data_IF_961119824132
#
_entry.id   IF_961119824132
#
_cell.length_a   1.000
_cell.length_b   1.000
_cell.length_c   1.000
_cell.angle_alpha   90.00
_cell.angle_beta   90.00
_cell.angle_gamma   90.00
#
_symmetry.space_group_name_H-M   'P 1'
#
loop_
_entity.id
_entity.type
_entity.pdbx_description
1 polymer ?
#
# COMPACT_ATOMS: atom_id res chain seq x y z
N UNK A 1 -22.81 -17.11 2.28
CA UNK A 1 -21.85 -16.36 3.11
C UNK A 1 -21.14 -15.33 1.84
N UNK A 2 -21.01 -14.34 2.16
CA UNK A 2 -20.06 -13.41 1.35
C UNK A 2 -18.95 -13.79 1.91
N UNK A 3 -17.93 -14.58 0.80
CA UNK A 3 -16.68 -14.71 1.56
C UNK A 3 -15.98 -12.83 1.24
N UNK A 4 -15.11 -12.90 2.45
CA UNK A 4 -14.56 -12.14 2.67
C UNK A 4 -13.44 -11.89 1.52
N UNK A 5 -13.35 -10.91 0.28
CA UNK A 5 -12.27 -10.85 -0.61
C UNK A 5 -10.68 -10.73 0.43
N UNK A 6 -10.00 -11.71 0.60
CA UNK A 6 -8.39 -11.37 1.14
C UNK A 6 -7.90 -10.97 0.40
N UNK A 7 -6.84 -10.28 0.83
CA UNK A 7 -5.95 -8.98 -0.13
C UNK A 7 -4.18 -9.09 0.33
N UNK A 8 -3.31 -9.37 -0.16
CA UNK A 8 -1.82 -9.27 -0.02
C UNK A 8 -1.51 -7.48 -0.47
N UNK A 9 -1.05 -6.94 0.29
CA UNK A 9 -0.48 -5.64 0.28
C UNK A 9 1.22 -6.19 0.36
N UNK A 10 1.67 -5.48 -0.39
CA UNK A 10 3.17 -5.34 -0.65
C UNK A 10 3.49 -3.60 -0.91
N UNK A 11 3.77 -3.73 -0.18
CA UNK A 11 4.45 -2.17 -0.41
C UNK A 11 6.17 -2.18 -0.25
N UNK A 12 6.88 -1.81 -1.17
CA UNK A 12 8.61 -1.34 -1.15
C UNK A 12 8.81 -0.41 -1.07
N UNK A 13 9.55 0.76 -1.02
CA UNK A 13 10.40 1.96 -0.47
C UNK A 13 11.54 1.82 -1.18
N UNK A 14 12.41 1.97 -2.25
CA UNK A 14 13.68 1.94 -2.66
C UNK A 14 14.32 3.30 -2.41
N UNK A 15 14.87 4.16 -2.16
CA UNK A 15 15.09 5.77 -1.79
C UNK A 15 13.77 6.03 -1.72
N UNK A 16 13.70 7.21 -3.31
CA UNK A 16 12.35 8.07 -3.03
C UNK A 16 11.52 7.88 -4.29
N UNK A 17 11.50 6.20 -4.59
CA UNK A 17 10.64 5.34 -5.24
C UNK A 17 10.08 4.78 -4.11
N UNK A 18 8.82 4.89 -4.40
CA UNK A 18 7.38 3.78 -3.72
C UNK A 18 6.93 2.78 -4.58
N UNK A 19 6.69 1.56 -4.35
CA UNK A 19 6.22 0.36 -5.32
C UNK A 19 5.08 -0.11 -4.35
N UNK A 20 3.87 -0.37 -4.90
CA UNK A 20 2.58 -0.67 -3.72
C UNK A 20 2.02 -1.79 -5.18
N UNK A 21 2.43 -3.04 -4.52
CA UNK A 21 1.26 -4.06 -5.18
C UNK A 21 0.07 -4.72 -4.46
N UNK A 22 -1.12 -4.83 -5.07
CA UNK A 22 -1.69 -5.38 -4.01
C UNK A 22 -2.36 -6.59 -4.73
N UNK A 23 -2.29 -8.06 -4.06
CA UNK A 23 -2.99 -8.78 -5.04
C UNK A 23 -4.72 -9.35 -4.00
N UNK A 24 -5.55 -9.70 -5.15
CA UNK A 24 -6.92 -10.17 -4.66
C UNK A 24 -7.09 -11.30 -4.54
N UNK A 25 -7.80 -12.14 -3.80
CA UNK A 25 -8.03 -13.84 -4.28
C UNK A 25 -6.91 -14.51 -5.21
N UNK A 26 -5.45 -14.02 -5.22
CA UNK A 26 -4.44 -14.81 -6.01
C UNK A 26 -4.92 -14.21 -7.18
N UNK A 27 -6.34 -13.49 -7.72
CA UNK A 27 -6.41 -13.80 -8.86
C UNK A 27 -6.27 -12.21 -9.69
N UNK A 28 -6.35 -10.96 -8.73
CA UNK A 28 -5.96 -9.62 -9.51
C UNK A 28 -4.80 -9.33 -9.04
N UNK A 29 -3.96 -8.44 -9.67
CA UNK A 29 -3.01 -8.11 -9.16
C UNK A 29 -3.11 -6.65 -9.39
N UNK A 30 -2.96 -5.41 -8.52
CA UNK A 30 -2.92 -4.39 -9.24
C UNK A 30 -1.82 -3.43 -8.39
N UNK A 31 -0.55 -3.02 -9.54
CA UNK A 31 0.27 -2.50 -9.26
C UNK A 31 0.70 -0.86 -9.15
N UNK A 32 1.23 -0.31 -8.80
CA UNK A 32 1.56 1.07 -8.75
C UNK A 32 2.68 1.31 -7.98
N UNK A 33 3.82 1.90 -9.39
CA UNK A 33 4.95 2.46 -9.13
C UNK A 33 5.06 4.22 -8.76
N UNK A 34 5.54 4.72 -7.96
CA UNK A 34 6.02 5.82 -7.67
C UNK A 34 6.52 6.50 -7.62
N UNK A 35 7.52 7.66 -8.15
CA UNK A 35 8.55 8.72 -8.07
C UNK A 35 8.40 10.01 -7.19
N UNK A 36 8.87 9.73 -6.04
CA UNK A 36 8.86 11.20 -5.23
C UNK A 36 7.65 10.94 -3.98
N UNK A 37 8.18 11.82 -2.95
CA UNK A 37 7.03 12.17 -2.09
C UNK A 37 5.94 12.61 -2.18
N UNK A 38 5.59 13.60 -3.29
CA UNK A 38 4.23 14.30 -3.69
C UNK A 38 3.42 13.12 -4.56
N UNK A 39 3.99 11.83 -4.86
CA UNK A 39 3.22 10.72 -4.78
C UNK A 39 2.52 9.74 -3.77
N UNK A 40 3.33 9.85 -2.87
CA UNK A 40 2.51 9.55 -1.25
C UNK A 40 1.52 10.07 -1.18
N UNK A 41 1.01 11.10 -1.40
CA UNK A 41 0.13 11.67 -1.04
C UNK A 41 -1.46 10.57 -2.41
N UNK A 42 -0.80 10.46 -3.44
CA UNK A 42 -1.34 9.93 -4.76
C UNK A 42 -1.68 8.70 -4.13
N UNK A 43 -0.62 7.58 -3.71
CA UNK A 43 -0.60 6.82 -2.78
C UNK A 43 -1.91 6.10 -1.37
N UNK A 44 -1.68 7.22 -1.10
CA UNK A 44 -2.65 7.70 0.38
C UNK A 44 -3.93 7.84 -0.77
N UNK A 45 -3.98 7.94 -1.11
CA UNK A 45 -5.67 8.73 -2.53
C UNK A 45 -5.88 7.10 -3.28
N UNK A 46 -5.48 6.49 -4.06
CA UNK A 46 -5.24 5.04 -4.10
C UNK A 46 -5.69 4.12 -3.48
N UNK A 47 -5.06 3.93 -2.09
CA UNK A 47 -5.68 3.07 -1.07
C UNK A 47 -6.71 3.21 -0.67
N UNK A 48 -7.09 4.95 -0.29
CA UNK A 48 -8.52 5.39 0.39
C UNK A 48 -9.57 4.82 -1.07
N UNK A 49 -9.52 5.02 -2.45
CA UNK A 49 -10.30 4.55 -3.23
C UNK A 49 -10.59 3.65 -3.43
N UNK A 50 -9.44 2.43 -3.26
CA UNK A 50 -9.46 1.08 -3.29
C UNK A 50 -10.46 0.51 -2.20
N UNK A 51 -9.32 0.99 -0.65
CA UNK A 51 -10.09 -0.12 -0.24
C UNK A 51 -11.38 0.92 0.53
N UNK A 52 -12.46 0.19 -0.01
CA UNK A 52 -14.20 0.68 0.97
C UNK A 52 -14.02 0.00 2.04
N UNK A 53 -13.36 0.04 2.70
CA UNK A 53 -13.13 -1.06 4.02
C UNK A 53 -12.67 0.42 4.68
N UNK A 54 -13.16 0.69 6.21
CA UNK A 54 -12.01 1.57 6.82
C UNK A 54 -11.08 1.01 6.93
N UNK A 55 -11.45 -0.94 7.22
CA UNK A 55 -10.41 -1.71 8.58
C UNK A 55 -9.20 -1.66 7.40
N UNK A 56 -9.17 -2.41 6.56
CA UNK A 56 -8.60 -2.56 5.01
C UNK A 56 -7.40 -1.42 4.92
N UNK A 57 -8.07 0.01 4.35
CA UNK A 57 -7.61 0.71 4.49
C UNK A 57 -6.31 1.39 5.84
N UNK A 58 -6.81 1.38 7.04
CA UNK A 58 -5.79 1.22 8.41
C UNK A 58 -4.86 0.67 8.62
N UNK A 59 -5.15 -0.60 8.16
CA UNK A 59 -3.43 -1.81 7.86
C UNK A 59 -2.81 -1.54 6.78
N UNK A 60 -3.55 -0.95 5.83
CA UNK A 60 -2.43 -0.13 4.55
C UNK A 60 -1.80 1.10 4.90
N UNK A 61 -2.24 1.93 5.83
CA UNK A 61 -1.44 3.05 6.48
C UNK A 61 -0.73 2.63 7.76
N UNK A 62 -1.07 1.47 8.20
CA UNK A 62 0.16 1.06 9.15
C UNK A 62 1.25 0.60 8.61
N UNK A 63 1.17 -0.46 7.68
CA UNK A 63 2.05 -0.92 7.09
C UNK A 63 3.21 0.09 5.95
N UNK A 64 2.72 1.18 5.56
CA UNK A 64 3.13 2.26 5.55
C UNK A 64 3.89 2.96 6.07
N UNK A 65 3.25 3.28 7.18
CA UNK A 65 4.60 4.11 8.42
C UNK A 65 5.06 2.98 8.89
N UNK A 66 5.58 2.03 8.87
CA UNK A 66 6.32 0.82 9.35
C UNK A 66 7.46 0.88 8.08
N UNK A 67 7.52 1.17 7.12
CA UNK A 67 8.24 1.04 6.02
C UNK A 67 9.07 2.59 6.41
N UNK A 68 8.43 3.61 6.45
CA UNK A 68 8.67 5.06 6.72
C UNK A 68 9.82 4.97 7.75
N UNK A 69 9.42 4.01 9.00
CA UNK A 69 9.95 4.00 10.44
C UNK A 69 11.43 3.25 10.13
N UNK A 70 10.99 1.79 9.06
CA UNK A 70 12.28 1.06 8.57
C UNK A 70 13.83 1.64 8.10
N UNK A 71 12.71 2.57 6.94
CA UNK A 71 13.95 3.48 6.14
C UNK A 71 14.52 4.81 7.12
N UNK A 72 13.87 5.29 7.86
CA UNK A 72 14.61 6.19 9.02
C UNK A 72 15.81 5.82 9.76
N UNK A 73 15.95 4.27 10.11
CA UNK A 73 16.55 3.32 11.21
C UNK A 73 17.83 3.13 10.23
N UNK A 74 17.97 2.47 8.62
CA UNK A 74 18.76 2.09 8.25
C UNK A 74 19.79 3.45 7.39
N UNK A 75 19.70 4.56 7.61
CA UNK A 75 19.55 5.85 6.72
C UNK A 75 20.81 6.55 7.22
#
# INVERSE_FOLDING_TARGET
MKEKEEFKLIITKKDINFKCEIMIDDEEQIYLETKYFSHYKKLIKFLRNFFKSSIQFNEAMNLLKELELKNKRNG
#
